data_IF_763761291852
#
_entry.id   IF_763761291852
#
_cell.length_a   1.000
_cell.length_b   1.000
_cell.length_c   1.000
_cell.angle_alpha   90.00
_cell.angle_beta   90.00
_cell.angle_gamma   90.00
#
_symmetry.space_group_name_H-M   'P 1'
#
loop_
_entity.id
_entity.type
_entity.pdbx_description
1 polymer ?
#
# COMPACT_ATOMS: atom_id res chain seq x y z
N UNK A 1 2.31 0.09 -20.84
CA UNK A 1 2.00 0.88 -20.00
C UNK A 1 2.49 0.53 -18.77
N UNK A 2 2.51 1.29 -17.76
CA UNK A 2 3.08 0.74 -16.48
C UNK A 2 2.21 0.77 -15.53
N UNK A 3 1.87 -0.23 -15.05
CA UNK A 3 1.09 -0.28 -13.59
C UNK A 3 1.37 0.25 -12.48
N UNK A 4 0.51 1.51 -12.19
CA UNK A 4 1.18 2.29 -10.40
C UNK A 4 0.94 1.82 -9.70
N UNK A 5 1.87 2.37 -8.12
CA UNK A 5 1.66 1.70 -7.08
C UNK A 5 0.22 2.19 -6.07
N UNK A 6 -0.68 1.51 -5.74
CA UNK A 6 -1.40 2.11 -4.30
C UNK A 6 -0.42 1.96 -3.06
N UNK A 7 -0.82 2.91 -2.46
CA UNK A 7 -0.10 3.45 -0.81
C UNK A 7 -1.19 3.37 0.08
N UNK A 8 -1.15 3.46 1.28
CA UNK A 8 -2.33 2.97 2.20
C UNK A 8 -1.90 3.72 3.32
N UNK A 9 -0.90 3.66 3.94
CA UNK A 9 0.26 3.83 4.98
C UNK A 9 1.46 5.02 4.97
N UNK A 10 2.43 4.68 5.62
CA UNK A 10 3.30 5.37 6.06
C UNK A 10 4.14 5.58 4.62
N UNK A 11 3.50 5.31 3.15
CA UNK A 11 4.58 6.01 1.90
C UNK A 11 3.10 6.69 1.43
N UNK A 12 1.92 7.34 1.95
CA UNK A 12 1.18 8.31 1.83
C UNK A 12 1.96 9.19 1.18
N UNK A 13 1.35 10.20 0.04
CA UNK A 13 1.86 11.79 -0.15
C UNK A 13 2.12 12.56 1.12
N UNK A 14 0.74 12.58 1.76
CA UNK A 14 0.95 13.34 3.12
C UNK A 14 1.29 12.93 4.44
N UNK A 15 2.67 11.85 4.59
CA UNK A 15 2.92 11.26 5.19
C UNK A 15 4.48 11.70 5.37
N UNK A 16 5.32 12.11 6.21
CA UNK A 16 7.11 12.37 6.34
C UNK A 16 7.74 11.64 6.65
N UNK A 17 7.71 10.44 5.94
CA UNK A 17 8.99 9.23 6.36
C UNK A 17 10.25 9.77 5.28
N UNK A 18 11.18 8.50 5.62
CA UNK A 18 12.04 8.70 4.74
C UNK A 18 11.85 7.84 3.68
N UNK A 19 11.22 6.58 3.70
CA UNK A 19 10.80 5.71 2.53
C UNK A 19 9.77 6.34 1.67
N UNK A 20 8.90 7.52 2.34
CA UNK A 20 7.75 8.45 1.63
C UNK A 20 8.58 9.10 0.86
N UNK A 21 9.74 10.19 1.36
CA UNK A 21 10.45 11.22 0.38
C UNK A 21 11.17 10.08 -0.63
N UNK A 22 12.13 9.11 -0.53
CA UNK A 22 12.37 8.72 -1.57
C UNK A 22 11.28 8.11 -2.30
N UNK A 23 9.85 7.47 -2.11
CA UNK A 23 9.25 7.16 -3.33
C UNK A 23 8.59 8.74 -4.20
N UNK A 24 8.40 10.07 -3.43
CA UNK A 24 7.98 11.22 -4.79
C UNK A 24 9.09 11.73 -5.31
N UNK A 25 10.58 11.30 -4.95
CA UNK A 25 11.37 11.82 -6.07
C UNK A 25 11.80 10.87 -7.26
N UNK A 26 10.69 8.91 -6.90
CA UNK A 26 11.23 8.51 -8.25
C UNK A 26 9.78 7.91 -8.55
N UNK A 27 9.24 8.75 -8.15
CA UNK A 27 7.23 8.58 -8.77
C UNK A 27 6.34 9.82 -8.64
N UNK A 28 5.72 9.65 -9.34
CA UNK A 28 4.52 10.57 -9.66
C UNK A 28 3.24 10.38 -8.92
N UNK A 29 2.82 11.63 -8.11
CA UNK A 29 1.42 11.36 -7.84
C UNK A 29 0.39 11.72 -8.56
N UNK A 30 -0.49 10.86 -9.10
CA UNK A 30 -1.70 10.64 -9.86
C UNK A 30 -3.15 10.51 -9.52
N UNK A 31 -3.43 10.64 -8.34
CA UNK A 31 -4.24 10.71 -7.76
C UNK A 31 -5.00 9.87 -6.71
N UNK A 32 -5.91 10.37 -5.57
CA UNK A 32 -6.26 9.03 -4.11
C UNK A 32 -7.21 8.34 -5.10
N UNK A 33 -7.40 6.99 -4.33
CA UNK A 33 -8.20 5.76 -4.37
C UNK A 33 -8.42 5.47 -3.39
N UNK A 34 -9.57 4.08 -3.48
CA UNK A 34 -9.82 3.26 -2.36
C UNK A 34 -9.87 1.59 -2.97
N UNK A 35 -9.48 0.82 -1.83
CA UNK A 35 -9.84 -0.79 -1.81
C UNK A 35 -10.48 -1.32 -1.48
N UNK A 36 -11.18 -2.02 -1.67
CA UNK A 36 -11.96 -2.87 -1.17
C UNK A 36 -11.22 -3.51 -0.01
N UNK A 37 -11.72 -3.76 1.30
CA UNK A 37 -10.56 -4.60 2.48
C UNK A 37 -11.14 -3.76 3.27
N UNK A 38 -10.05 -4.23 4.64
CA UNK A 38 -10.16 -4.25 6.05
C UNK A 38 -8.44 -3.16 6.00
N UNK A 39 -8.56 -2.53 6.97
CA UNK A 39 -7.25 -1.84 7.66
C UNK A 39 -6.98 -1.90 8.94
N UNK A 40 -6.14 -2.71 9.25
CA UNK A 40 -5.10 -3.24 10.91
C UNK A 40 -4.33 -1.96 10.92
N UNK A 41 -4.34 -1.80 12.46
CA UNK A 41 -3.05 -1.20 13.24
C UNK A 41 -2.50 -2.49 13.62
N UNK A 42 -1.32 -2.39 12.79
CA UNK A 42 -0.09 -3.77 13.25
C UNK A 42 0.87 -2.96 14.31
N UNK A 43 1.38 -2.15 14.52
CA UNK A 43 2.20 -1.35 15.20
C UNK A 43 1.61 0.28 14.75
N UNK A 44 3.10 1.01 14.97
CA UNK A 44 2.86 2.34 14.05
C UNK A 44 2.94 2.19 12.73
N UNK A 45 2.01 1.07 11.60
CA UNK A 45 2.05 0.99 10.77
C UNK A 45 0.99 0.89 10.49
N UNK A 46 0.05 0.37 8.87
CA UNK A 46 -1.58 -0.29 9.18
C UNK A 46 -1.03 -1.55 8.31
N UNK A 47 -1.80 -2.25 8.06
CA UNK A 47 -1.89 -3.39 7.03
C UNK A 47 -3.13 -3.63 6.54
N UNK A 48 -3.41 -3.58 5.21
CA UNK A 48 -4.34 -3.83 4.52
C UNK A 48 -5.05 -5.37 4.09
N UNK A 49 -6.03 -5.99 4.52
CA UNK A 49 -6.44 -7.15 4.04
C UNK A 49 -7.82 -7.39 2.95
N UNK A 50 -7.79 -7.34 1.51
CA UNK A 50 -8.45 -7.57 1.03
C UNK A 50 -9.71 -7.94 0.84
N UNK A 51 -10.81 -7.38 0.47
CA UNK A 51 -12.01 -8.36 0.97
C UNK A 51 -13.16 -7.70 0.57
N UNK A 52 -14.68 -8.27 0.99
CA UNK A 52 -15.80 -7.45 -0.07
C UNK A 52 -16.49 -6.26 0.64
N UNK A 53 -15.94 -6.08 2.25
CA UNK A 53 -16.42 -5.92 3.15
C UNK A 53 -15.51 -4.55 3.54
N UNK A 54 -15.72 -2.75 3.74
CA UNK A 54 -15.11 -1.81 3.68
C UNK A 54 -14.18 -1.33 2.34
N UNK A 55 -13.97 -0.20 2.84
CA UNK A 55 -13.01 0.08 2.38
C UNK A 55 -11.40 0.78 2.71
N UNK A 56 -10.28 0.89 1.68
CA UNK A 56 -9.00 1.69 2.14
C UNK A 56 -8.76 3.06 1.57
N UNK A 57 -8.66 3.51 2.06
CA UNK A 57 -7.96 5.02 1.36
C UNK A 57 -6.57 5.16 0.54
N UNK A 58 -6.10 5.16 -0.44
CA UNK A 58 -4.98 5.52 -0.02
C UNK A 58 -4.35 6.22 -1.90
N UNK A 59 -3.36 6.45 -1.91
CA UNK A 59 -2.77 7.30 -2.79
C UNK A 59 -1.94 6.33 -4.40
N UNK A 60 -2.00 6.97 -5.15
CA UNK A 60 -1.65 6.22 -6.31
C UNK A 60 -0.81 7.24 -6.90
N UNK A 61 0.66 6.27 -7.39
CA UNK A 61 1.87 6.77 -7.62
C UNK A 61 1.97 6.40 -9.27
N UNK A 62 2.51 7.23 -9.96
CA UNK A 62 3.05 6.51 -11.57
C UNK A 62 4.44 6.10 -11.52
N UNK A 63 5.07 4.99 -11.15
CA UNK A 63 6.56 4.47 -10.97
C UNK A 63 7.77 4.85 -12.27
N UNK A 64 8.28 5.79 -12.20
CA UNK A 64 9.23 6.14 -13.42
C UNK A 64 10.06 4.93 -13.81
N UNK A 65 10.75 4.70 -12.92
CA UNK A 65 11.46 3.18 -13.29
C UNK A 65 10.82 1.58 -11.89
N UNK A 66 9.79 0.68 -13.05
CA UNK A 66 8.79 0.13 -12.00
C UNK A 66 9.45 -0.82 -11.65
N UNK A 67 10.73 -1.57 -12.34
CA UNK A 67 11.79 -2.44 -11.71
C UNK A 67 12.12 -1.78 -10.63
N UNK A 68 12.94 -0.88 -10.69
CA UNK A 68 13.74 -0.48 -9.09
C UNK A 68 13.30 0.06 -8.21
N UNK A 69 12.21 0.45 -8.55
CA UNK A 69 11.49 1.24 -7.14
C UNK A 69 10.67 0.05 -6.79
N UNK A 70 10.03 -0.92 -7.04
CA UNK A 70 9.48 -2.25 -6.36
C UNK A 70 10.25 -2.67 -6.07
N UNK A 71 11.69 -3.21 -6.80
CA UNK A 71 13.00 -3.90 -5.82
C UNK A 71 13.39 -3.07 -4.49
N UNK A 72 13.11 -2.23 -4.64
CA UNK A 72 12.97 -1.24 -3.15
C UNK A 72 12.23 -1.21 -2.27
N UNK A 73 11.16 -1.14 -2.11
CA UNK A 73 9.68 -1.57 -1.87
C UNK A 73 9.95 -2.92 -1.59
N UNK A 74 10.03 -3.64 -2.13
CA UNK A 74 9.95 -5.13 -1.92
C UNK A 74 11.02 -6.01 -0.33
N UNK A 75 12.15 -4.65 -0.75
CA UNK A 75 13.12 -4.97 0.52
C UNK A 75 12.67 -4.08 1.74
N UNK A 76 12.20 -2.94 1.54
CA UNK A 76 11.38 -2.07 2.36
C UNK A 76 10.40 -2.51 3.10
N UNK A 77 9.55 -3.54 2.41
CA UNK A 77 8.49 -4.01 3.39
C UNK A 77 8.65 -5.43 3.25
N UNK A 78 10.20 -6.22 3.35
CA UNK A 78 10.77 -7.32 3.72
C UNK A 78 9.61 -8.67 2.90
N UNK A 79 9.88 -8.39 2.10
CA UNK A 79 9.19 -9.36 1.14
C UNK A 79 9.49 -9.90 -0.03
N UNK A 80 10.87 -9.68 -0.39
CA UNK A 80 11.69 -10.32 -1.12
C UNK A 80 12.03 -11.49 -0.59
N UNK A 81 12.70 -12.23 -1.83
CA UNK A 81 13.06 -13.59 -1.56
C UNK A 81 13.71 -14.33 -0.79
N UNK A 82 14.58 -13.11 -0.44
CA UNK A 82 16.31 -13.36 0.28
C UNK A 82 15.31 -13.29 2.08
N UNK A 83 13.78 -12.46 2.44
CA UNK A 83 13.70 -12.47 3.56
C UNK A 83 12.92 -13.74 4.44
N UNK A 84 13.20 -13.56 5.54
CA UNK A 84 12.47 -14.93 6.26
C UNK A 84 11.10 -14.85 6.08
N UNK A 85 10.72 -16.16 6.18
CA UNK A 85 9.24 -16.89 5.96
C UNK A 85 8.93 -17.52 7.22
N UNK A 86 7.28 -16.87 7.31
CA UNK A 86 6.54 -15.97 6.42
C UNK A 86 6.58 -14.61 6.58
N UNK A 87 6.29 -14.42 5.47
CA UNK A 87 6.91 -12.26 4.79
C UNK A 87 5.26 -11.94 5.74
N UNK A 88 6.05 -10.74 6.17
CA UNK A 88 4.87 -9.61 6.96
C UNK A 88 3.36 -8.98 5.69
N UNK A 89 4.17 -9.21 4.89
CA UNK A 89 3.63 -8.36 3.56
C UNK A 89 3.99 -8.92 2.46
N UNK A 90 3.15 -9.04 1.38
CA UNK A 90 2.79 -9.38 -0.18
C UNK A 90 2.37 -8.61 -0.92
N UNK A 91 3.09 -8.39 -2.00
CA UNK A 91 3.11 -7.29 -3.66
C UNK A 91 2.17 -8.06 -4.36
N UNK A 92 0.56 -7.42 -4.38
CA UNK A 92 -0.47 -8.20 -4.95
C UNK A 92 -0.75 -7.06 -6.35
N UNK A 93 -1.44 -7.02 -7.25
CA UNK A 93 -2.31 -6.17 -8.15
C UNK A 93 -3.65 -6.04 -7.72
N UNK A 94 -4.24 -5.05 -7.30
CA UNK A 94 -5.68 -4.82 -6.60
C UNK A 94 -6.20 -3.83 -7.86
N UNK A 95 -7.65 -4.10 -8.05
CA UNK A 95 -8.06 -2.76 -8.46
C UNK A 95 -8.38 -1.61 -7.66
N UNK A 96 -8.30 -0.67 -7.77
CA UNK A 96 -8.41 0.71 -6.90
C UNK A 96 -9.45 1.44 -7.82
N UNK A 97 -10.22 1.84 -6.60
CA UNK A 97 -11.69 2.57 -7.41
C UNK A 97 -11.14 4.26 -7.28
N UNK A 98 -11.03 5.27 -8.31
CA UNK A 98 -10.45 6.00 -8.31
C UNK A 98 -12.18 7.54 -9.08
N UNK A 99 -11.98 8.34 -8.65
CA UNK A 99 -12.82 9.63 -9.51
C UNK A 99 -12.84 9.06 -11.39
N UNK A 100 -12.09 8.57 -12.01
CA UNK A 100 -11.75 8.42 -13.16
C UNK A 100 -11.59 6.82 -13.39
N UNK A 101 -12.32 6.08 -12.57
CA UNK A 101 -12.61 4.70 -13.07
C UNK A 101 -11.94 3.73 -12.15
N UNK A 102 -11.93 2.42 -12.51
CA UNK A 102 -11.17 1.56 -11.87
C UNK A 102 -10.08 1.33 -12.63
N UNK A 103 -9.03 1.09 -11.62
CA UNK A 103 -7.64 1.16 -12.20
C UNK A 103 -6.49 -0.13 -11.21
N UNK A 104 -6.30 -0.83 -12.03
CA UNK A 104 -5.14 -2.28 -11.53
C UNK A 104 -3.91 -1.60 -10.75
N UNK A 105 -3.57 -1.44 -9.51
CA UNK A 105 -1.79 -1.41 -9.13
C UNK A 105 -1.62 -2.00 -7.99
N UNK A 106 -0.32 -1.83 -8.29
CA UNK A 106 0.63 -2.92 -6.71
C UNK A 106 -0.14 -2.43 -5.76
N UNK A 107 0.23 -3.49 -4.82
CA UNK A 107 -0.50 -2.79 -3.35
C UNK A 107 0.49 -3.97 -2.58
N UNK A 108 0.90 -3.46 -1.67
CA UNK A 108 1.73 -4.45 -0.35
C UNK A 108 0.50 -4.85 0.57
N UNK A 109 0.12 -5.97 0.57
CA UNK A 109 -0.81 -6.23 1.48
C UNK A 109 -0.40 -7.18 3.01
N UNK A 110 -1.12 -7.28 3.92
CA UNK A 110 -0.60 -7.84 5.13
C UNK A 110 -0.73 -9.27 4.80
N UNK A 111 0.29 -9.94 4.97
CA UNK A 111 0.41 -11.54 4.68
C UNK A 111 0.22 -12.07 5.93
N UNK A 112 0.19 -11.78 7.42
CA UNK A 112 -0.20 -12.52 8.74
C UNK A 112 -1.32 -12.52 9.10
N UNK A 113 -1.76 -13.04 10.23
CA UNK A 113 -2.95 -12.95 10.97
C UNK A 113 -3.44 -12.21 11.54
N UNK A 114 -4.21 -11.52 11.45
CA UNK A 114 -4.87 -10.25 12.05
C UNK A 114 -5.79 -10.82 13.16
N UNK A 115 -5.86 -11.62 13.73
CA UNK A 115 -6.79 -11.71 14.60
C UNK A 115 -6.26 -10.96 16.50
N UNK A 116 -6.95 -10.01 16.71
CA UNK A 116 -6.67 -9.51 18.20
C UNK A 116 -6.31 -8.29 18.04
N UNK A 117 -6.20 -8.20 16.26
CA UNK A 117 -5.74 -6.70 15.71
C UNK A 117 -6.28 -5.44 15.92
N UNK A 118 -6.40 -4.37 15.98
CA UNK A 118 -7.35 -3.29 16.05
C UNK A 118 -7.23 -2.75 14.61
N UNK A 119 -8.77 -2.43 14.20
CA UNK A 119 -9.52 -2.40 13.21
C UNK A 119 -9.01 -0.84 12.82
N UNK A 120 -9.08 -0.25 12.09
CA UNK A 120 -9.44 1.32 10.90
C UNK A 120 -10.10 1.40 11.06
N UNK A 121 -11.52 1.89 11.40
CA UNK A 121 -12.71 1.98 11.25
C UNK A 121 -13.00 2.76 9.58
N UNK A 122 -12.34 3.57 9.80
CA UNK A 122 -12.60 5.08 8.52
C UNK A 122 -11.95 4.19 7.10
N UNK A 123 -10.83 2.83 7.84
CA UNK A 123 -10.05 2.59 6.40
C UNK A 123 -8.71 3.90 5.88
N UNK A 124 -8.92 5.19 6.84
CA UNK A 124 -7.81 6.02 6.25
C UNK A 124 -7.07 5.79 7.44
N UNK A 125 -5.68 5.51 7.02
CA UNK A 125 -4.70 5.98 8.16
C UNK A 125 -3.78 7.14 8.99
N UNK A 126 -4.22 8.11 7.84
CA UNK A 126 -3.47 9.12 7.58
C UNK A 126 -4.87 9.90 8.59
N UNK A 127 -6.00 9.19 8.70
CA UNK A 127 -7.55 10.17 8.90
C UNK A 127 -7.45 9.87 10.91
N UNK A 128 -7.17 8.10 10.81
CA UNK A 128 -7.55 7.87 12.15
C UNK A 128 -6.30 7.44 13.00
#
# INVERSE_FOLDING_TARGET
MTIPLFVYGTLRRGFDGAMARQLRAAARYVGSGTVAGRLYRIADYPGLVPGPDGQVAGDLFALEDPAATLALLDEYEECAEHHPQPHEYRREQLVVETADGPVTAWTYIYARDVAGLPLIAGGDFLAG
#
